data_IF_491380727899
#
_entry.id   IF_491380727899
#
_cell.length_a   1.000
_cell.length_b   1.000
_cell.length_c   1.000
_cell.angle_alpha   90.00
_cell.angle_beta   90.00
_cell.angle_gamma   90.00
#
_symmetry.space_group_name_H-M   'P 1'
#
loop_
_entity.id
_entity.type
_entity.pdbx_description
1 polymer ?
#
# COMPACT_ATOMS: atom_id res chain seq x y z
N UNK A 1 2.40 13.95 -3.39
CA UNK A 1 3.34 14.39 -3.13
C UNK A 1 4.62 13.94 -3.21
N UNK A 2 5.60 14.28 -4.68
CA UNK A 2 6.93 12.89 -4.47
C UNK A 2 7.56 13.43 -3.63
N UNK A 3 8.53 12.66 -3.13
CA UNK A 3 9.75 12.31 -2.40
C UNK A 3 11.04 13.36 -2.81
N UNK A 4 10.99 13.25 -4.03
CA UNK A 4 11.78 13.89 -5.13
C UNK A 4 12.06 15.23 -4.63
N UNK A 5 10.49 15.77 -4.84
CA UNK A 5 10.35 17.31 -4.89
C UNK A 5 10.73 18.08 -3.84
N UNK A 6 10.29 16.90 -2.67
CA UNK A 6 10.72 17.45 -1.03
C UNK A 6 11.82 17.92 -0.60
N UNK A 7 12.49 16.51 -1.22
CA UNK A 7 13.92 16.56 -1.22
C UNK A 7 14.94 17.44 -1.81
N UNK A 8 14.39 18.07 -2.60
CA UNK A 8 15.12 18.70 -3.68
C UNK A 8 16.32 18.25 -4.67
N UNK A 9 15.31 17.07 -5.03
CA UNK A 9 16.38 15.66 -5.97
C UNK A 9 16.05 15.86 -7.04
N UNK A 10 14.29 16.09 -7.29
CA UNK A 10 13.86 16.26 -9.02
C UNK A 10 14.40 17.56 -9.36
N UNK A 11 14.68 16.97 -10.80
CA UNK A 11 15.31 17.79 -11.71
C UNK A 11 14.83 18.33 -12.41
N UNK A 12 12.90 18.05 -12.71
CA UNK A 12 11.87 18.81 -12.79
C UNK A 12 10.74 18.84 -12.21
N UNK A 13 10.50 19.48 -11.00
CA UNK A 13 9.16 19.24 -9.81
C UNK A 13 8.27 19.42 -10.48
N UNK A 14 7.76 18.84 -9.90
CA UNK A 14 6.30 19.25 -10.60
C UNK A 14 5.51 20.70 -10.02
N UNK A 15 4.45 20.79 -10.21
CA UNK A 15 3.66 21.93 -9.48
C UNK A 15 2.99 21.73 -8.57
N UNK A 16 3.03 22.21 -7.34
CA UNK A 16 2.51 22.02 -6.38
C UNK A 16 1.53 23.33 -5.91
N UNK A 17 0.85 22.89 -5.22
CA UNK A 17 -0.42 24.18 -4.26
C UNK A 17 0.20 25.06 -3.71
N UNK A 18 0.68 26.40 -3.35
CA UNK A 18 0.99 27.29 -2.47
C UNK A 18 0.94 26.50 -1.07
N UNK A 19 -0.39 26.08 -0.67
CA UNK A 19 -0.46 25.72 0.56
C UNK A 19 0.45 24.59 0.82
N UNK A 20 0.63 23.30 0.10
CA UNK A 20 1.54 22.31 0.26
C UNK A 20 3.15 23.08 0.18
N UNK A 21 3.29 24.05 -0.43
CA UNK A 21 4.81 24.40 -0.54
C UNK A 21 4.92 25.34 0.84
N UNK A 22 3.61 25.94 1.88
CA UNK A 22 4.35 26.75 2.73
C UNK A 22 4.66 25.50 3.94
N UNK A 23 4.16 24.41 3.80
CA UNK A 23 4.40 23.15 4.49
C UNK A 23 5.51 22.33 4.08
N UNK A 24 6.43 23.00 3.11
CA UNK A 24 7.33 21.92 2.70
C UNK A 24 8.23 21.42 3.92
N UNK A 25 8.94 22.20 4.92
CA UNK A 25 10.34 21.52 5.46
C UNK A 25 9.14 20.40 6.39
N UNK A 26 7.86 20.69 6.84
CA UNK A 26 7.55 19.63 7.06
C UNK A 26 7.08 18.43 6.79
N UNK A 27 6.98 18.40 5.44
CA UNK A 27 6.84 17.02 4.15
C UNK A 27 8.81 16.87 4.38
N UNK A 28 9.25 17.33 3.66
CA UNK A 28 10.84 17.07 3.96
C UNK A 28 11.09 16.22 5.17
N UNK A 29 11.03 17.10 6.60
CA UNK A 29 10.74 16.13 7.78
C UNK A 29 10.00 15.01 8.07
N UNK A 30 8.65 14.60 7.12
CA UNK A 30 7.99 13.65 7.46
C UNK A 30 8.31 12.59 6.44
N UNK A 31 8.72 12.87 5.50
CA UNK A 31 9.12 11.98 4.12
C UNK A 31 10.81 11.34 4.82
N UNK A 32 11.86 12.12 5.39
CA UNK A 32 12.85 11.80 6.01
C UNK A 32 12.77 10.75 6.79
N UNK A 33 11.94 11.05 7.92
CA UNK A 33 11.58 9.80 8.98
C UNK A 33 11.12 8.60 8.53
N UNK A 34 10.03 8.95 7.68
CA UNK A 34 9.13 7.71 7.26
C UNK A 34 9.77 6.79 6.45
N UNK A 35 10.83 7.27 5.64
CA UNK A 35 11.89 6.48 4.99
C UNK A 35 13.13 5.80 5.58
N UNK A 36 12.97 6.44 6.65
CA UNK A 36 14.09 6.29 7.95
C UNK A 36 14.22 4.27 8.74
N UNK A 37 12.23 5.00 9.09
CA UNK A 37 11.63 4.51 9.84
C UNK A 37 11.60 2.79 8.46
N UNK A 38 11.12 3.18 7.51
CA UNK A 38 11.27 1.77 6.50
C UNK A 38 12.61 1.07 6.11
N UNK A 39 13.35 2.08 6.04
CA UNK A 39 14.82 1.29 5.91
C UNK A 39 14.99 0.38 6.89
N UNK A 40 14.59 0.97 8.33
CA UNK A 40 14.67 -0.14 9.87
C UNK A 40 13.87 -1.43 9.13
N UNK A 41 12.68 -1.47 8.82
CA UNK A 41 12.44 -2.47 8.58
C UNK A 41 12.81 -3.48 7.23
N UNK A 42 13.11 -2.60 6.13
CA UNK A 42 14.05 -3.62 5.08
C UNK A 42 15.16 -4.00 5.65
N UNK A 43 16.17 -3.69 6.83
CA UNK A 43 17.24 -4.43 7.24
C UNK A 43 17.50 -5.13 7.94
N UNK A 44 16.27 -5.29 8.84
CA UNK A 44 15.64 -6.52 9.43
C UNK A 44 14.93 -7.48 8.71
N UNK A 45 14.30 -7.20 7.20
CA UNK A 45 14.21 -8.31 5.72
C UNK A 45 15.21 -8.93 5.59
N UNK A 46 16.20 -8.20 5.32
CA UNK A 46 17.22 -8.24 4.73
C UNK A 46 17.96 -9.29 5.86
N UNK A 47 18.15 -8.97 6.69
CA UNK A 47 18.84 -9.99 7.57
C UNK A 47 17.75 -11.61 7.67
N UNK A 48 16.83 -11.45 7.49
CA UNK A 48 16.04 -12.69 7.66
C UNK A 48 15.95 -13.16 6.38
N UNK A 49 16.07 -12.64 5.05
CA UNK A 49 16.48 -13.42 3.71
C UNK A 49 17.49 -13.56 3.62
N UNK A 50 18.62 -13.90 4.74
CA UNK A 50 20.32 -13.63 4.69
C UNK A 50 20.77 -13.63 3.21
N UNK A 51 20.56 -12.02 2.83
CA UNK A 51 21.11 -11.70 1.42
C UNK A 51 22.17 -10.83 1.80
N UNK A 52 23.09 -10.11 1.04
CA UNK A 52 23.96 -9.98 1.74
C UNK A 52 24.07 -8.09 2.24
N UNK A 53 24.75 -7.66 3.39
CA UNK A 53 24.21 -6.98 3.98
C UNK A 53 23.90 -5.69 2.87
N UNK A 54 22.72 -4.89 3.70
CA UNK A 54 22.24 -3.67 2.97
C UNK A 54 21.96 -3.80 1.53
N UNK A 55 21.40 -5.07 1.27
CA UNK A 55 21.25 -5.11 -0.40
C UNK A 55 19.77 -4.11 -0.43
N UNK A 56 18.83 -4.43 0.34
CA UNK A 56 17.56 -4.17 0.47
C UNK A 56 17.16 -2.43 0.72
N UNK A 57 18.10 -2.22 1.65
CA UNK A 57 18.46 -0.55 1.88
C UNK A 57 19.28 0.19 0.63
N UNK A 58 20.33 -0.24 0.20
CA UNK A 58 20.31 0.36 -0.92
C UNK A 58 19.72 0.42 -2.19
N UNK A 59 19.00 -0.27 -2.65
CA UNK A 59 17.84 -0.55 -3.45
C UNK A 59 16.87 0.28 -2.92
N UNK A 60 16.74 0.74 -2.36
CA UNK A 60 15.59 2.36 -1.49
C UNK A 60 16.67 3.15 -1.28
N UNK A 61 17.37 3.12 -1.30
CA UNK A 61 18.45 4.61 -0.80
C UNK A 61 17.62 6.00 -1.52
N UNK A 62 17.54 6.52 0.03
CA UNK A 62 16.70 7.90 -0.71
C UNK A 62 17.60 9.20 -1.47
N UNK A 63 18.23 9.11 -1.34
CA UNK A 63 18.87 10.01 -2.66
C UNK A 63 18.57 9.25 -3.84
N UNK A 64 18.70 8.43 -4.33
CA UNK A 64 17.86 7.67 -5.77
C UNK A 64 16.45 8.59 -6.33
N UNK A 65 16.67 8.99 -7.19
CA UNK A 65 15.13 9.38 -7.81
C UNK A 65 14.28 7.97 -8.06
N UNK A 66 13.21 8.46 -7.41
CA UNK A 66 12.17 7.29 -6.78
C UNK A 66 10.92 7.56 -7.46
N UNK A 67 9.93 6.77 -7.26
CA UNK A 67 8.44 6.97 -7.05
C UNK A 67 7.94 6.70 -5.56
N UNK A 68 8.60 7.19 -4.94
CA UNK A 68 8.19 7.67 -3.54
C UNK A 68 7.45 8.56 -3.62
N UNK A 69 6.40 8.63 -2.64
CA UNK A 69 5.75 9.56 -2.52
C UNK A 69 4.55 9.97 -1.17
N UNK A 70 4.26 11.11 -0.67
CA UNK A 70 2.94 10.81 0.28
C UNK A 70 1.75 11.12 -0.71
N UNK A 71 0.88 10.26 -0.34
CA UNK A 71 -0.75 10.36 -0.40
C UNK A 71 -1.35 10.81 0.77
N UNK A 72 -2.08 12.17 0.98
CA UNK A 72 -3.32 12.11 1.62
C UNK A 72 -4.91 11.75 0.85
N UNK A 73 -5.41 11.30 1.57
CA UNK A 73 -6.51 10.93 0.86
C UNK A 73 -7.61 11.19 2.14
N UNK A 74 -8.57 12.41 2.13
CA UNK A 74 -9.69 12.66 2.47
C UNK A 74 -11.11 12.23 1.82
N UNK A 75 -11.87 11.01 2.31
CA UNK A 75 -12.91 10.27 2.17
C UNK A 75 -14.42 11.00 2.58
N UNK A 76 -14.92 11.64 2.70
CA UNK A 76 -16.01 11.77 3.57
C UNK A 76 -17.10 10.74 4.14
N UNK A 77 -18.04 10.82 5.23
CA UNK A 77 -18.13 10.11 5.70
C UNK A 77 -19.02 9.09 4.93
N UNK A 78 -19.28 7.26 4.75
CA UNK A 78 -19.48 6.44 4.56
C UNK A 78 -20.72 5.53 5.07
N UNK A 79 -21.91 5.88 4.99
CA UNK A 79 -22.99 5.58 6.08
C UNK A 79 -22.69 3.73 6.02
N UNK A 80 -23.24 2.88 6.45
CA UNK A 80 -22.98 1.50 6.60
C UNK A 80 -24.19 1.06 5.23
N UNK A 81 -24.84 1.59 5.37
CA UNK A 81 -25.83 1.47 3.80
C UNK A 81 -25.06 1.33 2.05
N UNK A 82 -24.19 2.10 2.59
CA UNK A 82 -23.36 2.45 1.14
C UNK A 82 -22.28 1.19 0.93
N UNK A 83 -22.82 0.43 -0.03
CA UNK A 83 -21.77 -0.74 -0.45
C UNK A 83 -20.90 -0.44 -1.36
N UNK A 84 -20.73 0.83 -1.81
CA UNK A 84 -19.67 1.31 -2.67
C UNK A 84 -18.02 0.93 -1.76
N UNK A 85 -17.30 0.54 -2.62
CA UNK A 85 -16.19 0.42 -1.86
C UNK A 85 -14.66 1.31 -2.02
N UNK A 86 -14.83 2.30 -1.35
CA UNK A 86 -13.90 3.46 -1.64
C UNK A 86 -12.83 3.49 -1.88
N UNK A 87 -12.43 2.18 -1.68
CA UNK A 87 -10.89 1.90 -2.70
C UNK A 87 -11.16 0.07 -2.79
N UNK A 88 -11.18 0.03 -4.26
CA UNK A 88 -11.10 -1.57 -4.46
C UNK A 88 -10.37 -2.79 -3.67
N UNK A 89 -10.44 -4.00 -4.34
CA UNK A 89 -9.19 -4.75 -3.94
C UNK A 89 -8.30 -4.72 -4.45
N UNK A 90 -6.89 -4.38 -3.84
CA UNK A 90 -5.68 -4.26 -4.67
C UNK A 90 -4.22 -4.67 -3.49
N UNK A 91 -3.31 -5.09 -4.27
CA UNK A 91 -1.95 -4.83 -3.46
C UNK A 91 -1.06 -3.54 -3.71
N UNK A 92 -0.18 -3.56 -2.65
CA UNK A 92 0.24 -1.96 -3.13
C UNK A 92 1.41 -2.39 -4.24
N UNK A 93 1.87 -1.73 -5.24
CA UNK A 93 2.98 -1.61 -5.92
C UNK A 93 3.96 -1.67 -6.05
N UNK A 94 4.43 -1.03 -4.66
CA UNK A 94 6.01 -0.66 -4.07
C UNK A 94 6.38 -1.99 -3.36
N UNK A 95 7.34 -1.54 -2.37
CA UNK A 95 7.79 -2.07 -1.71
C UNK A 95 7.12 -2.04 -0.28
N UNK A 96 7.15 -1.26 0.68
CA UNK A 96 6.61 -0.57 2.22
C UNK A 96 5.48 0.06 1.45
N UNK A 97 4.58 0.52 2.66
CA UNK A 97 3.55 1.38 2.68
C UNK A 97 3.39 1.99 4.35
N UNK A 98 3.75 2.75 4.50
CA UNK A 98 3.30 3.39 6.17
C UNK A 98 2.22 4.27 5.80
N UNK A 99 1.28 3.65 6.07
CA UNK A 99 -0.28 4.20 6.89
C UNK A 99 -0.63 4.88 8.32
N UNK A 100 -0.85 5.90 8.09
CA UNK A 100 -1.43 6.70 9.47
C UNK A 100 -3.09 7.05 8.70
N UNK A 101 -3.95 6.02 9.74
CA UNK A 101 -5.54 6.99 9.81
C UNK A 101 -5.70 6.29 11.10
N UNK A 102 -7.34 7.42 11.42
CA UNK A 102 -8.08 7.86 12.74
C UNK A 102 -9.05 6.64 12.57
N UNK A 103 -9.49 6.70 11.59
CA UNK A 103 -11.02 6.00 11.15
C UNK A 103 -10.83 4.90 11.04
N UNK A 104 -11.92 3.29 10.71
CA UNK A 104 -11.36 2.50 9.98
C UNK A 104 -11.78 2.03 9.06
N UNK A 105 -12.18 0.98 8.60
CA UNK A 105 -12.58 0.71 6.92
C UNK A 105 -11.34 0.19 6.37
N UNK A 106 -10.41 0.12 6.49
CA UNK A 106 -9.23 -0.42 6.02
C UNK A 106 -9.71 -2.45 6.33
N UNK A 107 -9.38 -3.10 5.34
CA UNK A 107 -9.61 -4.60 5.79
C UNK A 107 -8.77 -5.27 4.56
N UNK A 108 -8.31 -6.81 5.31
CA UNK A 108 -7.10 -6.92 4.41
C UNK A 108 -8.10 -8.40 4.32
N UNK A 109 -7.39 -9.32 3.20
CA UNK A 109 -7.42 -10.56 2.85
C UNK A 109 -6.83 -11.46 3.62
N UNK A 110 -7.67 -12.23 4.21
CA UNK A 110 -7.04 -13.23 5.33
C UNK A 110 -6.41 -14.58 4.68
N UNK A 111 -5.45 -15.25 4.18
CA UNK A 111 -4.90 -16.17 3.21
C UNK A 111 -5.64 -17.45 3.02
N UNK A 112 -5.85 -17.53 4.93
CA UNK A 112 -5.65 -19.28 5.34
C UNK A 112 -7.44 -19.39 4.99
N UNK A 113 -8.47 -18.32 5.20
CA UNK A 113 -9.57 -18.22 5.52
C UNK A 113 -10.32 -17.59 4.06
N UNK A 114 -10.14 -16.94 3.10
CA UNK A 114 -10.51 -15.91 2.42
C UNK A 114 -11.74 -15.10 2.99
N UNK A 115 -10.78 -14.84 3.91
CA UNK A 115 -12.42 -13.70 4.65
C UNK A 115 -11.77 -12.65 4.78
N UNK A 116 -12.66 -11.28 4.85
CA UNK A 116 -11.80 -10.01 5.20
C UNK A 116 -11.86 -9.52 6.42
N UNK A 117 -11.02 -9.19 6.97
CA UNK A 117 -10.64 -8.72 8.57
C UNK A 117 -10.54 -7.27 8.56
N UNK A 118 -11.04 -6.76 9.32
CA UNK A 118 -10.72 -5.06 9.62
C UNK A 118 -9.63 -5.13 10.24
N UNK A 119 -8.39 -3.90 9.73
CA UNK A 119 -7.78 -3.37 10.00
C UNK A 119 -7.91 -2.23 11.64
N UNK A 120 -7.80 -2.98 12.49
CA UNK A 120 -7.91 -1.42 13.69
C UNK A 120 -6.81 -0.46 13.67
N UNK A 121 -7.31 0.49 13.15
CA UNK A 121 -6.41 2.00 13.69
C UNK A 121 -6.02 2.29 15.35
N UNK A 122 -4.68 2.14 15.94
CA UNK A 122 -4.25 2.31 17.13
C UNK A 122 -3.56 3.55 17.49
N UNK A 123 -4.11 4.08 18.20
CA UNK A 123 -3.57 5.80 18.86
C UNK A 123 -1.87 5.43 19.14
N UNK A 124 -1.22 6.05 18.03
CA UNK A 124 0.18 6.28 18.32
C UNK A 124 0.89 5.09 17.30
N UNK A 125 0.07 4.66 16.71
CA UNK A 125 0.74 3.18 15.42
C UNK A 125 0.34 3.86 14.30
N UNK A 126 1.44 3.05 13.29
CA UNK A 126 1.48 3.15 11.85
C UNK A 126 1.00 1.91 11.53
N UNK A 127 -0.27 1.67 10.59
CA UNK A 127 0.19 0.05 9.83
C UNK A 127 1.29 0.12 8.96
N UNK A 128 2.19 -0.76 8.79
CA UNK A 128 2.82 -1.10 7.17
C UNK A 128 2.08 -2.45 6.47
N UNK A 129 2.09 -1.97 5.23
CA UNK A 129 1.88 -3.39 4.57
C UNK A 129 3.11 -3.45 3.61
N UNK A 130 3.47 -4.86 3.43
CA UNK A 130 4.07 -4.99 2.28
C UNK A 130 3.67 -5.42 0.63
N UNK A 131 4.51 -4.50 -0.23
CA UNK A 131 3.98 -4.53 -1.66
C UNK A 131 4.67 -5.55 -2.27
N UNK A 132 4.16 -5.28 -3.60
CA UNK A 132 4.82 -6.39 -4.72
C UNK A 132 5.66 -6.74 -5.50
N UNK A 133 6.63 -5.23 -5.06
CA UNK A 133 8.25 -5.11 -5.20
C UNK A 133 8.94 -6.15 -4.43
N UNK A 134 8.66 -6.10 -3.11
CA UNK A 134 9.41 -6.91 -2.43
C UNK A 134 8.86 -8.59 -2.53
N UNK A 135 7.42 -8.97 -3.02
CA UNK A 135 7.45 -10.35 -3.47
C UNK A 135 8.52 -10.11 -4.77
N UNK A 136 8.90 -9.52 -5.80
CA UNK A 136 9.13 -10.07 -6.91
C UNK A 136 10.75 -10.01 -6.64
N UNK A 137 11.28 -9.31 -5.49
CA UNK A 137 13.03 -9.42 -5.25
C UNK A 137 12.97 -10.15 -4.28
N UNK A 138 12.50 -10.75 -3.31
CA UNK A 138 12.27 -11.84 -2.70
C UNK A 138 11.87 -13.16 -3.26
N UNK A 139 11.56 -13.50 -4.77
CA UNK A 139 11.47 -14.59 -5.24
C UNK A 139 10.12 -14.87 -4.70
N UNK A 140 9.08 -14.55 -4.01
CA UNK A 140 7.79 -14.91 -3.88
C UNK A 140 7.94 -15.25 -2.24
N UNK A 141 8.57 -15.52 -1.75
CA UNK A 141 9.15 -15.15 -0.13
C UNK A 141 8.22 -14.49 0.62
N UNK A 142 8.56 -13.12 0.08
CA UNK A 142 7.69 -12.52 0.91
C UNK A 142 6.23 -11.93 0.33
N UNK A 143 5.05 -11.65 1.29
CA UNK A 143 3.86 -12.00 0.61
C UNK A 143 3.09 -10.42 0.61
N UNK A 144 2.74 -10.04 -0.35
CA UNK A 144 1.68 -8.43 -0.24
C UNK A 144 0.42 -9.05 -0.28
N UNK A 145 -0.45 -8.66 1.08
CA UNK A 145 -1.70 -8.82 1.34
C UNK A 145 -2.51 -8.21 0.82
N UNK A 146 -3.78 -8.70 -0.05
CA UNK A 146 -4.76 -7.89 -0.57
C UNK A 146 -5.65 -7.51 0.47
N UNK A 147 -5.88 -5.73 0.12
CA UNK A 147 -6.50 -5.12 1.24
C UNK A 147 -7.34 -4.37 0.59
N UNK A 148 -8.81 -3.28 0.97
CA UNK A 148 -9.37 -2.59 0.53
C UNK A 148 -9.69 -1.73 1.32
N UNK A 149 -10.68 -0.66 1.20
CA UNK A 149 -11.20 -0.13 2.22
C UNK A 149 -12.41 0.01 1.93
N UNK A 150 -13.41 -0.23 2.83
CA UNK A 150 -14.43 0.06 2.78
C UNK A 150 -15.32 0.85 4.14
N UNK A 151 -16.59 0.86 4.33
CA UNK A 151 -17.12 1.64 5.00
C UNK A 151 -16.90 1.47 6.51
N UNK A 152 -16.46 2.69 7.04
CA UNK A 152 -15.87 2.15 8.65
C UNK A 152 -16.89 1.71 9.50
N UNK A 153 -16.73 0.79 10.68
CA UNK A 153 -17.55 -0.02 11.04
C UNK A 153 -18.37 1.20 11.70
N UNK A 154 -19.23 0.73 12.39
CA UNK A 154 -20.16 1.07 14.09
C UNK A 154 -20.84 2.97 13.64
N UNK A 155 -20.45 3.72 14.53
CA UNK A 155 -20.56 4.96 14.73
C UNK A 155 -19.35 5.91 13.70
N UNK A 156 -18.43 5.15 13.43
CA UNK A 156 -17.10 5.62 12.75
C UNK A 156 -17.68 6.39 11.50
N UNK A 157 -18.82 5.11 10.82
CA UNK A 157 -19.12 5.59 9.57
C UNK A 157 -20.11 6.91 9.19
N UNK A 158 -19.82 7.86 10.11
CA UNK A 158 -20.33 9.22 10.03
C UNK A 158 -19.13 10.05 10.36
N UNK A 159 -18.05 9.75 10.54
CA UNK A 159 -17.35 10.83 10.74
C UNK A 159 -16.13 10.68 8.93
N UNK A 160 -15.63 11.63 8.87
CA UNK A 160 -14.59 11.83 7.52
C UNK A 160 -13.42 11.39 7.79
N UNK A 161 -13.16 10.33 7.23
CA UNK A 161 -12.01 9.65 6.98
C UNK A 161 -10.79 10.51 6.35
N UNK A 162 -9.72 10.61 7.63
CA UNK A 162 -8.39 11.11 6.45
C UNK A 162 -7.33 9.72 6.61
N UNK A 163 -6.43 9.98 5.84
CA UNK A 163 -5.26 9.36 5.64
C UNK A 163 -3.98 9.87 5.39
N UNK A 164 -2.92 9.44 5.97
CA UNK A 164 -1.87 9.65 5.16
C UNK A 164 -0.63 8.59 5.09
N UNK A 165 -0.11 8.49 3.32
CA UNK A 165 0.62 7.21 3.44
C UNK A 165 1.77 7.98 3.05
N UNK A 166 2.71 7.52 2.98
CA UNK A 166 4.00 7.17 2.69
C UNK A 166 4.20 5.47 1.85
N UNK A 167 4.31 6.08 0.40
CA UNK A 167 4.62 4.95 -0.45
C UNK A 167 6.29 4.56 -0.61
N UNK A 168 7.04 3.48 -0.51
CA UNK A 168 8.61 3.37 -0.48
C UNK A 168 8.36 2.23 -2.16
N UNK A 169 9.58 2.69 -2.86
CA UNK A 169 9.57 1.61 -3.96
C UNK A 169 10.78 1.65 -4.38
N UNK A 170 11.86 0.53 -4.83
CA UNK A 170 12.80 0.68 -5.51
C UNK A 170 13.16 1.76 -6.10
N UNK A 171 14.46 2.59 -6.22
CA UNK A 171 15.15 3.44 -7.14
C UNK A 171 14.62 3.41 -8.63
N UNK A 172 14.57 4.33 -9.24
CA UNK A 172 13.94 4.28 -10.52
C UNK A 172 14.48 2.76 -11.61
N UNK A 173 15.60 3.30 -11.48
CA UNK A 173 16.08 3.08 -12.51
C UNK A 173 16.96 1.42 -11.77
N UNK A 174 16.52 1.20 -10.43
CA UNK A 174 16.85 -0.40 -9.86
C UNK A 174 16.03 -1.93 -10.84
N UNK A 175 16.98 -2.28 -11.29
CA UNK A 175 16.17 -3.62 -11.94
C UNK A 175 15.53 -4.47 -10.78
N UNK A 176 14.71 -5.04 -11.34
CA UNK A 176 13.38 -5.19 -10.52
C UNK A 176 13.88 -7.13 -10.97
N UNK A 177 14.64 -7.27 -10.57
CA UNK A 177 15.60 -8.97 -10.41
C UNK A 177 15.11 -9.87 -9.25
N UNK A 178 14.94 -10.93 -9.14
CA UNK A 178 15.68 -11.82 -7.81
C UNK A 178 16.27 -11.44 -7.28
N UNK A 179 16.38 -11.52 -6.24
CA UNK A 179 17.67 -11.08 -5.21
C UNK A 179 18.73 -12.21 -5.63
N UNK A 180 20.22 -12.06 -5.67
CA UNK A 180 20.63 -13.75 -5.07
C UNK A 180 21.16 -13.41 -3.85
N UNK A 181 21.17 -14.82 -2.99
CA UNK A 181 21.94 -15.20 -1.64
C UNK A 181 20.81 -15.44 -1.01
N UNK A 182 21.12 -15.74 0.37
CA UNK A 182 20.15 -16.25 1.93
C UNK A 182 19.22 -17.28 1.12
N UNK A 183 18.05 -17.27 1.60
CA UNK A 183 17.13 -18.14 1.81
C UNK A 183 16.39 -17.89 0.31
N UNK A 184 16.30 -16.75 -0.38
CA UNK A 184 15.76 -16.50 -1.78
C UNK A 184 15.84 -17.55 -2.71
N UNK A 185 14.63 -18.40 -3.34
CA UNK A 185 14.70 -19.04 -4.24
C UNK A 185 15.53 -18.64 -5.57
N UNK A 186 16.52 -19.46 -5.78
CA UNK A 186 17.06 -19.39 -6.95
C UNK A 186 16.15 -19.83 -8.05
N UNK A 187 16.62 -19.30 -8.87
CA UNK A 187 16.29 -19.40 -10.63
C UNK A 187 16.28 -21.03 -10.83
N UNK A 188 14.77 -21.67 -11.90
CA UNK A 188 15.14 -22.73 -12.24
C UNK A 188 15.85 -22.87 -13.32
N UNK A 189 16.23 -24.15 -13.69
CA UNK A 189 17.16 -24.45 -15.05
C UNK A 189 15.82 -23.92 -16.28
N UNK A 190 16.55 -22.61 -16.97
CA UNK A 190 15.58 -22.15 -17.83
C UNK A 190 14.40 -21.31 -17.68
N UNK A 191 14.67 -20.83 -16.45
CA UNK A 191 14.02 -19.36 -15.47
C UNK A 191 14.56 -18.40 -16.07
N UNK A 192 14.44 -17.57 -17.01
CA UNK A 192 14.54 -15.91 -17.48
C UNK A 192 14.04 -15.11 -16.49
N UNK A 193 14.82 -14.25 -15.25
CA UNK A 193 14.24 -13.30 -14.90
C UNK A 193 14.31 -12.18 -16.06
N UNK A 194 12.81 -10.90 -15.56
CA UNK A 194 12.35 -10.20 -16.25
C UNK A 194 13.27 -8.74 -16.45
N UNK A 195 13.93 -8.50 -17.36
CA UNK A 195 14.85 -7.13 -17.30
C UNK A 195 14.40 -5.81 -17.28
N UNK A 196 13.68 -5.76 -16.50
CA UNK A 196 12.94 -4.36 -16.22
C UNK A 196 13.03 -3.32 -15.09
N UNK A 197 13.44 -1.93 -15.62
CA UNK A 197 13.78 -1.10 -14.41
C UNK A 197 12.32 -1.04 -13.58
N UNK A 198 12.52 -0.73 -11.73
CA UNK A 198 11.34 -0.10 -11.04
C UNK A 198 10.77 0.48 -11.46
N UNK A 199 10.98 1.76 -12.22
CA UNK A 199 9.85 2.30 -12.94
C UNK A 199 9.19 1.79 -13.96
N UNK A 200 9.73 0.91 -15.26
CA UNK A 200 9.04 0.38 -16.13
C UNK A 200 7.87 -0.84 -15.46
N UNK A 201 8.74 -1.25 -14.41
CA UNK A 201 7.56 -2.45 -14.10
C UNK A 201 6.48 -1.85 -13.42
N UNK A 202 6.76 -0.64 -12.14
CA UNK A 202 5.42 -0.27 -11.51
C UNK A 202 4.79 0.67 -12.65
N UNK A 203 5.01 0.95 -13.74
CA UNK A 203 4.10 1.80 -14.95
C UNK A 203 3.32 0.74 -15.55
N UNK A 204 3.87 -0.43 -15.77
CA UNK A 204 3.26 -1.14 -16.42
C UNK A 204 2.15 -2.18 -15.60
N UNK A 205 2.55 -2.25 -14.00
CA UNK A 205 1.70 -2.98 -13.49
C UNK A 205 0.58 -1.73 -13.23
N UNK A 206 0.47 -0.46 -13.21
CA UNK A 206 -0.64 1.04 -13.00
C UNK A 206 -1.29 0.73 -13.82
N UNK A 207 -0.39 0.87 -15.30
CA UNK A 207 -1.70 0.80 -16.66
C UNK A 207 -2.18 -0.42 -16.75
N UNK A 208 -1.84 -1.69 -16.33
CA UNK A 208 -2.89 -3.06 -16.24
C UNK A 208 -3.46 -3.24 -15.29
N UNK A 209 -3.54 -2.53 -14.08
CA UNK A 209 -4.46 -2.16 -12.73
C UNK A 209 -5.85 -1.73 -13.43
N UNK A 210 -5.22 -0.25 -14.08
CA UNK A 210 -6.44 0.63 -14.78
C UNK A 210 -7.35 -0.13 -15.86
N UNK A 211 -6.51 -0.92 -16.49
CA UNK A 211 -7.42 -1.91 -17.45
C UNK A 211 -8.34 -3.04 -17.13
N UNK A 212 -7.86 -3.38 -16.02
CA UNK A 212 -8.11 -4.40 -14.87
C UNK A 212 -9.74 -3.82 -14.39
N UNK A 213 -9.62 -2.84 -13.70
CA UNK A 213 -10.33 -2.04 -12.82
C UNK A 213 -11.72 -1.41 -13.92
N UNK A 214 -10.99 -1.30 -15.32
CA UNK A 214 -12.28 -0.98 -16.18
C UNK A 214 -13.20 -1.77 -16.72
N UNK A 215 -12.76 -3.07 -16.72
CA UNK A 215 -13.47 -4.01 -17.08
C UNK A 215 -14.39 -4.60 -15.68
N UNK A 216 -13.69 -4.49 -14.48
CA UNK A 216 -14.02 -4.90 -13.47
C UNK A 216 -15.22 -3.90 -13.23
N UNK A 217 -15.47 -2.73 -13.60
CA UNK A 217 -16.18 -1.83 -13.46
C UNK A 217 -17.40 -2.06 -14.52
N UNK A 218 -17.28 -2.41 -15.62
CA UNK A 218 -17.84 -2.72 -16.44
C UNK A 218 -19.17 -3.96 -16.20
N UNK A 219 -18.23 -5.35 -15.34
CA UNK A 219 -18.91 -6.16 -15.03
C UNK A 219 -19.63 -6.17 -13.55
N UNK A 220 -19.15 -4.92 -12.90
CA UNK A 220 -20.09 -4.12 -11.58
C UNK A 220 -21.45 -3.80 -12.24
N UNK A 221 -21.06 -3.28 -13.24
CA UNK A 221 -22.62 -2.25 -13.90
C UNK A 221 -23.44 -3.21 -14.53
N UNK A 222 -22.77 -4.36 -15.19
CA UNK A 222 -23.86 -5.66 -15.48
C UNK A 222 -24.47 -6.15 -14.12
N UNK A 223 -23.75 -6.25 -13.27
CA UNK A 223 -24.02 -7.26 -12.06
C UNK A 223 -25.07 -6.86 -11.27
N UNK A 224 -25.45 -5.34 -10.91
CA UNK A 224 -26.43 -5.07 -10.43
C UNK A 224 -27.99 -5.00 -10.75
N UNK A 225 -28.37 -5.87 -11.51
CA UNK A 225 -29.78 -6.55 -11.66
C UNK A 225 -30.41 -7.48 -10.89
N UNK A 226 -29.37 -8.25 -10.04
CA UNK A 226 -30.24 -9.68 -9.92
C UNK A 226 -29.96 -9.42 -7.93
N UNK A 227 -30.92 -8.82 -7.71
CA UNK A 227 -31.36 -8.44 -5.94
C UNK A 227 -31.12 -10.07 -5.20
N UNK A 228 -31.39 -11.19 -5.74
CA UNK A 228 -30.79 -11.90 -4.93
C UNK A 228 -30.10 -12.92 -4.34
N UNK A 229 -28.31 -12.43 -4.87
CA UNK A 229 -27.50 -12.70 -4.30
C UNK A 229 -27.16 -12.61 -3.21
N UNK A 230 -27.84 -11.32 -2.40
CA UNK A 230 -27.62 -10.44 -0.95
C UNK A 230 -27.83 -11.32 0.23
N UNK A 231 -28.36 -12.71 -0.07
CA UNK A 231 -28.45 -13.29 1.07
C UNK A 231 -27.79 -13.44 2.28
N UNK A 232 -27.98 -12.05 3.34
CA UNK A 232 -27.45 -11.86 4.85
C UNK A 232 -28.01 -13.09 5.51
N UNK A 233 -27.62 -14.10 6.00
CA UNK A 233 -28.25 -14.65 7.41
C UNK A 233 -26.95 -13.53 8.82
N UNK A 234 -28.46 -12.91 8.74
CA UNK A 234 -28.09 -12.38 10.27
C UNK A 234 -27.89 -13.39 11.39
N UNK A 235 -27.11 -13.17 11.81
CA UNK A 235 -27.10 -14.41 13.25
C UNK A 235 -25.22 -14.22 13.63
N UNK A 236 -24.88 -14.15 14.80
CA UNK A 236 -24.27 -13.96 15.48
C UNK A 236 -22.63 -13.64 14.95
N UNK A 237 -22.26 -12.18 14.92
CA UNK A 237 -20.71 -11.73 15.28
C UNK A 237 -20.69 -10.59 15.94
N UNK A 238 -21.10 -10.57 16.96
CA UNK A 238 -21.44 -9.51 17.83
C UNK A 238 -21.06 -9.32 19.29
N UNK A 239 -20.17 -9.34 19.74
CA UNK A 239 -20.01 -8.25 21.28
C UNK A 239 -18.26 -8.17 21.04
N UNK A 240 -17.56 -7.88 20.38
CA UNK A 240 -16.02 -7.39 20.50
C UNK A 240 -15.82 -6.23 19.43
N UNK A 241 -16.71 -5.91 18.69
CA UNK A 241 -16.02 -4.49 17.15
C UNK A 241 -16.79 -3.21 18.25
N UNK A 242 -17.91 -3.21 18.96
CA UNK A 242 -18.88 -2.45 19.26
C UNK A 242 -18.54 -1.38 20.08
N UNK A 243 -17.24 -1.51 20.95
CA UNK A 243 -16.95 -0.48 21.86
C UNK A 243 -15.05 -0.10 21.97
N UNK A 244 -15.13 0.75 20.45
CA UNK A 244 -13.76 1.50 20.00
C UNK A 244 -14.28 2.96 19.79
N UNK A 245 -14.47 3.40 21.21
CA UNK A 245 -14.23 5.04 21.00
C UNK A 245 -13.27 5.27 21.79
N UNK A 246 -11.75 5.87 21.93
CA UNK A 246 -11.19 6.76 22.94
C UNK A 246 -11.96 8.13 23.17
N UNK A 247 -12.11 8.44 24.19
CA UNK A 247 -12.47 9.59 24.32
C UNK A 247 -11.35 10.59 24.05
#
# INVERSE_FOLDING_TARGET
AAKDDFLDQSPIPFAHPATLMKTKPLLTSYTTHAHELLTRILNHLNTHLAVPASTLSRLHDSSLISGDHIRFIRAPPQPPSDLATALGAHTDFGSLTLLFNRVGGLQVLLPTTNTWAYVRPLPGHAIVNLGDALVKLSGGLLRSNIHRVVAPPGEQSASTRYSLVYFMRPGDEVPMKRLEGGVVPRLAEGEIDEDVTSKEWISDKAMAGRVGASMEEDKYKKRITNKAELGLAVGEYSTQIQRWIPK
#
